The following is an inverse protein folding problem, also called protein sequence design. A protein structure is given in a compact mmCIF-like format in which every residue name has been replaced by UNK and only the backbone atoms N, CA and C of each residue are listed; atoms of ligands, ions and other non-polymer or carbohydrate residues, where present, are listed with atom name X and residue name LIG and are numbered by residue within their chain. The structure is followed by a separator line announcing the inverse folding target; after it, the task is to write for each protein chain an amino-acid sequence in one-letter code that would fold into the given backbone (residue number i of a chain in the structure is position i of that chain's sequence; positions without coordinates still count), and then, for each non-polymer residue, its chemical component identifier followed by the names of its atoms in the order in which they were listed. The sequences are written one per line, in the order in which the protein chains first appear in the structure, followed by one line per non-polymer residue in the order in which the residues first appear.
data_IF_616935925302
#
_entry.id   IF_616935925302
#
_cell.length_a   1.000
_cell.length_b   1.000
_cell.length_c   1.000
_cell.angle_alpha   90.00
_cell.angle_beta   90.00
_cell.angle_gamma   90.00
#
_symmetry.space_group_name_H-M   'P 1'
#
loop_
_entity.id
_entity.type
_entity.pdbx_description
1 polymer ?
#
# COMPACT_ATOMS: atom_id res chain seq x y z
N UNK A 1 -70.18 -35.69 -45.51
CA UNK A 1 -69.03 -34.46 -46.32
C UNK A 1 -68.94 -33.50 -44.65
N UNK A 2 -68.03 -33.37 -44.32
CA UNK A 2 -67.09 -31.73 -43.47
C UNK A 2 -68.42 -31.46 -42.62
N UNK A 3 -67.71 -31.51 -41.16
CA UNK A 3 -67.86 -30.92 -39.63
C UNK A 3 -66.98 -29.56 -40.12
N UNK A 4 -67.66 -28.29 -39.60
CA UNK A 4 -66.50 -26.94 -39.57
C UNK A 4 -66.12 -26.65 -38.22
N UNK A 5 -65.10 -26.89 -38.07
CA UNK A 5 -64.47 -26.57 -36.80
C UNK A 5 -64.08 -25.05 -36.85
N UNK A 6 -64.84 -23.62 -35.90
CA UNK A 6 -64.90 -22.63 -34.85
C UNK A 6 -63.79 -22.12 -34.28
N UNK A 7 -62.27 -21.97 -34.64
CA UNK A 7 -61.12 -21.53 -33.98
C UNK A 7 -61.42 -20.57 -33.67
N UNK A 8 -61.12 -20.68 -31.70
CA UNK A 8 -60.67 -19.34 -31.11
C UNK A 8 -59.73 -18.96 -31.29
N UNK A 9 -59.01 -17.58 -31.07
CA UNK A 9 -58.00 -16.81 -31.44
C UNK A 9 -57.66 -16.19 -30.02
N UNK A 10 -56.95 -17.16 -29.55
CA UNK A 10 -56.14 -16.62 -28.40
C UNK A 10 -55.07 -15.71 -28.48
N UNK A 11 -54.71 -14.14 -28.36
CA UNK A 11 -53.71 -13.57 -28.28
C UNK A 11 -51.95 -14.00 -27.67
N UNK A 12 -51.67 -14.48 -27.96
CA UNK A 12 -50.32 -14.95 -27.41
C UNK A 12 -49.39 -13.42 -27.36
N UNK A 13 -48.93 -12.70 -25.93
CA UNK A 13 -48.38 -11.79 -25.95
C UNK A 13 -46.97 -11.83 -25.89
N UNK A 14 -46.20 -11.26 -26.83
CA UNK A 14 -44.93 -11.04 -27.66
C UNK A 14 -44.08 -10.69 -26.06
N UNK A 15 -43.57 -11.95 -26.07
CA UNK A 15 -42.14 -12.37 -24.94
C UNK A 15 -40.77 -11.33 -26.08
N UNK A 16 -40.85 -10.03 -25.55
CA UNK A 16 -39.95 -9.27 -25.65
C UNK A 16 -38.76 -10.22 -25.08
N UNK A 17 -37.46 -10.11 -26.12
CA UNK A 17 -36.26 -11.14 -25.46
C UNK A 17 -35.25 -9.97 -24.66
N UNK A 18 -35.28 -10.18 -23.24
CA UNK A 18 -34.42 -9.92 -22.30
C UNK A 18 -32.50 -9.67 -22.71
N UNK A 19 -32.78 -8.81 -22.87
CA UNK A 19 -31.11 -8.70 -22.78
C UNK A 19 -30.67 -8.73 -21.50
N UNK A 20 -29.64 -9.44 -21.20
CA UNK A 20 -29.40 -9.93 -19.65
C UNK A 20 -28.29 -8.95 -19.14
N UNK A 21 -28.94 -8.67 -17.92
CA UNK A 21 -28.39 -7.27 -17.33
C UNK A 21 -26.48 -7.67 -17.06
N UNK A 22 -25.39 -6.44 -17.08
CA UNK A 22 -23.98 -6.49 -17.19
C UNK A 22 -24.35 -5.92 -15.66
N UNK A 23 -23.75 -7.23 -14.72
CA UNK A 23 -23.69 -7.07 -13.89
C UNK A 23 -22.62 -6.74 -13.02
N UNK A 24 -21.58 -6.76 -13.32
CA UNK A 24 -20.00 -6.71 -13.10
C UNK A 24 -19.75 -6.19 -11.56
N UNK A 25 -19.23 -6.74 -10.71
CA UNK A 25 -19.23 -6.48 -8.96
C UNK A 25 -20.08 -5.43 -8.53
N UNK A 26 -21.48 -5.75 -9.09
CA UNK A 26 -22.81 -4.70 -8.45
C UNK A 26 -22.94 -5.24 -7.20
N UNK A 27 -22.00 -6.13 -6.45
CA UNK A 27 -22.20 -6.06 -4.79
C UNK A 27 -21.72 -5.25 -4.32
N UNK A 28 -20.51 -4.55 -5.01
CA UNK A 28 -20.06 -3.55 -4.93
C UNK A 28 -20.50 -1.75 -4.98
N UNK A 29 -20.65 -2.07 -6.48
CA UNK A 29 -21.24 -0.71 -7.39
C UNK A 29 -22.72 -0.59 -6.57
N UNK A 30 -23.18 -1.33 -6.80
CA UNK A 30 -24.84 -1.66 -6.70
C UNK A 30 -25.53 -1.47 -8.45
N UNK A 31 -24.73 -1.33 -9.43
CA UNK A 31 -25.49 -1.12 -10.53
C UNK A 31 -25.50 -2.37 -11.31
N UNK A 32 -27.06 -2.46 -12.17
CA UNK A 32 -27.25 -2.95 -13.33
C UNK A 32 -27.22 -2.46 -14.49
N UNK A 33 -26.66 -2.87 -15.44
CA UNK A 33 -26.99 -2.22 -16.99
C UNK A 33 -27.44 -3.04 -17.67
N UNK A 34 -27.96 -2.18 -19.13
CA UNK A 34 -29.05 -3.26 -20.02
C UNK A 34 -28.48 -2.71 -20.90
N UNK A 35 -27.93 -3.60 -21.95
CA UNK A 35 -27.23 -3.47 -23.27
C UNK A 35 -28.79 -2.74 -23.88
N UNK A 36 -29.13 -1.24 -24.84
CA UNK A 36 -29.88 -0.98 -25.51
C UNK A 36 -29.09 -0.80 -27.20
N UNK A 37 -30.03 -0.42 -27.78
CA UNK A 37 -29.84 0.11 -29.59
C UNK A 37 -28.94 1.43 -29.22
N UNK A 38 -27.28 1.54 -28.89
CA UNK A 38 -26.71 2.47 -29.20
C UNK A 38 -25.80 2.71 -28.01
N UNK A 39 -25.91 1.86 -26.74
CA UNK A 39 -25.21 2.02 -25.61
C UNK A 39 -25.63 1.10 -24.33
N UNK A 40 -25.03 1.21 -23.57
CA UNK A 40 -25.65 0.81 -22.19
C UNK A 40 -26.48 2.22 -21.48
N UNK A 41 -27.29 0.99 -20.78
CA UNK A 41 -28.57 2.23 -19.64
C UNK A 41 -28.50 1.53 -18.44
N UNK A 42 -28.56 2.28 -17.13
CA UNK A 42 -28.22 1.68 -16.00
C UNK A 42 -30.20 0.96 -16.05
N UNK A 43 -30.31 0.08 -15.98
CA UNK A 43 -31.29 -0.95 -15.47
C UNK A 43 -32.15 -1.21 -14.43
N UNK A 44 -30.65 -0.80 -13.16
CA UNK A 44 -31.62 -0.79 -11.56
C UNK A 44 -30.25 -0.20 -10.38
N UNK A 45 -30.39 -0.10 -9.40
CA UNK A 45 -29.43 1.19 -9.04
C UNK A 45 -30.10 0.27 -7.49
N UNK A 46 -29.24 -0.42 -6.43
CA UNK A 46 -29.49 -0.96 -5.13
C UNK A 46 -28.88 0.16 -4.30
N UNK A 47 -30.82 0.13 -3.15
CA UNK A 47 -30.50 0.75 -2.48
C UNK A 47 -29.33 1.11 -1.99
N UNK A 48 -28.74 2.62 -0.87
CA UNK A 48 -27.38 2.44 -0.25
C UNK A 48 -26.53 2.22 -0.81
N UNK A 49 -26.54 1.03 -1.98
CA UNK A 49 -24.75 1.26 -2.52
C UNK A 49 -23.96 2.57 -3.25
N UNK A 50 -22.77 2.33 -3.72
CA UNK A 50 -22.18 3.24 -3.78
C UNK A 50 -22.87 4.64 -5.04
N UNK A 51 -23.11 3.37 -5.79
CA UNK A 51 -24.18 3.93 -7.30
C UNK A 51 -25.26 4.84 -6.77
N UNK A 52 -25.98 4.63 -5.35
CA UNK A 52 -27.24 5.50 -5.36
C UNK A 52 -26.32 6.56 -4.16
N UNK A 53 -25.72 6.63 -3.40
CA UNK A 53 -24.72 7.64 -2.84
C UNK A 53 -23.89 8.72 -4.13
N UNK A 54 -23.97 8.07 -5.13
CA UNK A 54 -23.12 9.06 -6.29
C UNK A 54 -24.27 9.44 -6.82
N UNK A 55 -25.57 9.06 -6.71
CA UNK A 55 -26.57 10.00 -7.45
C UNK A 55 -27.16 9.46 -9.06
N UNK A 56 -26.38 7.80 -9.19
CA UNK A 56 -26.87 7.15 -10.17
C UNK A 56 -28.53 7.02 -10.35
N UNK A 57 -28.99 6.93 -11.28
CA UNK A 57 -30.66 6.29 -11.24
C UNK A 57 -30.73 5.59 -12.26
N UNK A 58 -31.85 4.49 -12.16
CA UNK A 58 -32.38 4.09 -12.90
C UNK A 58 -32.64 4.44 -14.73
N UNK A 59 -32.63 4.33 -15.71
CA UNK A 59 -33.28 4.87 -16.74
C UNK A 59 -31.77 5.92 -17.25
N UNK A 60 -30.80 6.35 -16.79
CA UNK A 60 -29.80 7.24 -16.94
C UNK A 60 -29.25 6.62 -17.75
N UNK A 61 -29.07 6.79 -19.18
CA UNK A 61 -28.05 6.48 -20.29
C UNK A 61 -26.31 6.25 -20.28
N UNK A 62 -25.62 5.12 -20.36
CA UNK A 62 -23.99 5.76 -20.08
C UNK A 62 -23.41 5.93 -20.93
N UNK A 63 -22.94 6.85 -20.89
CA UNK A 63 -21.87 7.92 -21.92
C UNK A 63 -20.69 7.42 -22.13
N UNK A 64 -20.38 7.27 -20.70
CA UNK A 64 -18.78 7.51 -20.55
C UNK A 64 -17.99 6.61 -19.10
N UNK A 65 -17.55 5.57 -19.17
CA UNK A 65 -17.07 5.38 -18.02
C UNK A 65 -15.11 5.51 -18.06
N UNK A 66 -14.39 5.76 -17.20
CA UNK A 66 -12.78 6.46 -17.03
C UNK A 66 -12.75 6.31 -18.72
N UNK A 67 -12.80 8.17 -18.94
CA UNK A 67 -12.85 8.20 -20.63
C UNK A 67 -12.66 7.80 -21.42
N UNK A 68 -13.48 6.17 -21.25
CA UNK A 68 -13.97 5.12 -22.51
C UNK A 68 -15.32 5.70 -23.13
N UNK A 69 -16.04 5.04 -23.67
CA UNK A 69 -17.53 5.38 -24.10
C UNK A 69 -17.58 3.70 -24.70
N UNK A 70 -18.29 2.80 -23.34
CA UNK A 70 -18.53 1.32 -23.32
C UNK A 70 -19.14 1.13 -24.39
N UNK A 71 -19.03 -0.18 -24.99
CA UNK A 71 -20.09 -0.75 -26.50
C UNK A 71 -20.50 -1.67 -25.93
N UNK A 72 -20.14 -2.29 -24.86
CA UNK A 72 -21.00 -3.59 -24.65
C UNK A 72 -20.89 -3.63 -22.99
N UNK A 73 -21.38 -4.93 -22.61
CA UNK A 73 -21.08 -5.19 -20.67
C UNK A 73 -19.61 -5.21 -20.61
N UNK A 74 -18.52 -5.81 -21.85
CA UNK A 74 -17.29 -6.49 -21.80
C UNK A 74 -16.66 -5.00 -21.24
N UNK A 75 -17.18 -4.00 -21.68
CA UNK A 75 -16.07 -2.96 -21.86
C UNK A 75 -16.37 -2.07 -20.37
N UNK A 76 -17.64 -2.39 -19.82
CA UNK A 76 -18.09 -1.41 -18.73
C UNK A 76 -17.31 -2.27 -17.37
N UNK A 77 -17.07 -3.97 -17.71
CA UNK A 77 -16.78 -4.36 -16.63
C UNK A 77 -14.85 -4.82 -17.00
N UNK A 78 -14.70 -4.36 -17.85
CA UNK A 78 -13.23 -4.27 -17.51
C UNK A 78 -12.74 -2.68 -16.71
N UNK A 79 -13.85 -1.84 -17.25
CA UNK A 79 -13.71 -0.58 -16.60
C UNK A 79 -13.76 -0.46 -14.92
N UNK A 80 -14.58 -1.04 -14.34
CA UNK A 80 -14.58 -1.49 -13.17
C UNK A 80 -14.00 -2.13 -12.42
N UNK A 81 -13.23 -3.48 -13.06
CA UNK A 81 -12.14 -4.36 -12.64
C UNK A 81 -10.78 -2.84 -12.80
N UNK A 82 -10.15 -2.67 -13.60
CA UNK A 82 -9.35 -2.21 -13.41
C UNK A 82 -9.37 -0.60 -12.53
N UNK A 83 -11.03 -0.28 -12.43
CA UNK A 83 -11.01 0.83 -10.81
C UNK A 83 -10.66 -0.02 -9.63
N UNK A 84 -11.16 -0.45 -9.74
CA UNK A 84 -10.64 -1.94 -8.38
C UNK A 84 -9.71 -2.34 -8.53
N UNK A 85 -8.59 -3.13 -9.31
CA UNK A 85 -7.31 -3.37 -9.04
C UNK A 85 -6.97 -1.95 -8.41
N UNK A 86 -6.93 -1.26 -9.10
CA UNK A 86 -5.99 0.33 -8.71
C UNK A 86 -6.35 1.28 -7.49
N UNK A 87 -7.98 0.48 -7.11
CA UNK A 87 -8.23 1.18 -5.87
C UNK A 87 -8.61 2.75 -6.21
N UNK A 88 -9.04 2.82 -7.24
CA UNK A 88 -9.43 4.47 -7.78
C UNK A 88 -10.80 4.44 -7.90
N UNK A 89 -11.34 5.53 -7.76
CA UNK A 89 -12.66 6.09 -8.48
C UNK A 89 -13.23 5.22 -10.03
N UNK A 90 -14.30 5.16 -9.96
CA UNK A 90 -14.86 4.89 -11.26
C UNK A 90 -15.97 6.67 -11.85
N UNK A 91 -15.37 6.68 -12.56
CA UNK A 91 -15.52 8.01 -13.20
C UNK A 91 -16.88 7.42 -14.07
N UNK A 92 -18.08 7.88 -14.30
CA UNK A 92 -19.48 7.76 -15.29
C UNK A 92 -19.93 8.97 -15.86
N UNK A 93 -20.02 8.60 -16.98
CA UNK A 93 -20.96 10.41 -17.42
C UNK A 93 -22.14 9.36 -18.05
N UNK A 94 -23.56 10.15 -17.55
CA UNK A 94 -24.44 9.64 -17.53
C UNK A 94 -25.35 10.53 -18.51
N UNK A 95 -26.40 10.56 -19.63
CA UNK A 95 -27.34 11.31 -20.02
C UNK A 95 -28.77 11.06 -19.29
N UNK A 96 -29.29 12.26 -18.91
CA UNK A 96 -30.75 12.47 -18.89
C UNK A 96 -31.78 13.40 -19.78
N UNK A 97 -32.85 13.48 -19.41
CA UNK A 97 -33.71 14.43 -19.91
C UNK A 97 -32.98 16.14 -20.12
N UNK A 98 -32.25 16.53 -19.09
CA UNK A 98 -32.06 17.47 -18.50
C UNK A 98 -30.43 17.76 -19.11
N UNK A 99 -30.00 17.15 -19.73
CA UNK A 99 -28.11 16.77 -19.48
C UNK A 99 -27.48 15.71 -19.70
N UNK A 100 -26.04 16.02 -19.82
CA UNK A 100 -25.42 15.43 -19.27
C UNK A 100 -24.82 15.50 -17.91
N UNK A 101 -24.32 14.55 -17.28
CA UNK A 101 -24.36 14.66 -15.94
C UNK A 101 -22.74 13.84 -15.48
N UNK A 102 -21.65 14.11 -14.87
CA UNK A 102 -20.79 13.61 -14.37
C UNK A 102 -21.03 13.22 -13.18
N UNK A 103 -21.17 12.05 -13.04
CA UNK A 103 -20.65 11.20 -11.25
C UNK A 103 -19.56 10.54 -11.04
N UNK A 104 -19.44 9.70 -9.69
CA UNK A 104 -18.22 9.00 -9.88
C UNK A 104 -18.94 8.34 -8.29
N UNK A 105 -18.03 7.11 -8.65
CA UNK A 105 -18.10 6.18 -7.59
C UNK A 105 -16.79 6.16 -6.93
N UNK A 106 -16.51 6.72 -5.98
CA UNK A 106 -15.28 6.98 -4.96
C UNK A 106 -14.06 5.27 -4.80
N UNK A 107 -13.11 6.22 -4.53
CA UNK A 107 -12.41 4.96 -4.25
C UNK A 107 -12.57 3.46 -3.04
N UNK A 108 -13.22 4.21 -2.03
CA UNK A 108 -13.68 3.58 -0.95
C UNK A 108 -15.25 2.59 -1.38
N UNK A 109 -15.73 2.63 -2.29
CA UNK A 109 -16.89 1.80 -2.98
C UNK A 109 -16.22 0.48 -2.84
N UNK A 110 -14.85 -0.20 -2.93
CA UNK A 110 -14.26 -0.86 -3.34
C UNK A 110 -13.41 -1.76 -2.06
N UNK A 111 -13.46 -1.09 -0.70
CA UNK A 111 -12.99 -1.12 0.21
C UNK A 111 -14.29 -1.44 1.47
N UNK A 112 -15.39 -1.33 0.91
CA UNK A 112 -16.97 -1.70 1.46
C UNK A 112 -16.97 -3.46 1.02
N UNK A 113 -16.80 -3.88 2.32
CA UNK A 113 -17.49 -5.09 2.51
C UNK A 113 -18.78 -5.74 2.02
N UNK A 114 -19.04 -6.21 1.33
CA UNK A 114 -20.77 -6.41 0.98
C UNK A 114 -20.67 -7.28 2.21
N UNK A 115 -22.02 -6.97 2.55
CA UNK A 115 -22.97 -7.36 3.85
C UNK A 115 -23.93 -8.12 2.79
N UNK A 116 -22.92 -9.69 2.67
CA UNK A 116 -24.19 -10.71 2.32
C UNK A 116 -23.66 -12.05 3.03
N UNK A 117 -24.85 -12.52 3.67
CA UNK A 117 -25.01 -14.10 4.26
C UNK A 117 -23.91 -14.26 5.46
N UNK A 118 -23.94 -14.97 6.28
CA UNK A 118 -23.24 -15.72 7.14
C UNK A 118 -21.99 -16.58 6.47
N UNK A 119 -20.41 -16.71 6.36
CA UNK A 119 -19.73 -17.35 5.34
C UNK A 119 -19.82 -18.66 6.60
N UNK A 120 -20.22 -20.05 5.73
CA UNK A 120 -19.69 -20.97 6.51
C UNK A 120 -18.93 -21.16 7.74
N UNK A 121 -18.59 -21.48 8.92
CA UNK A 121 -17.85 -21.39 9.85
C UNK A 121 -16.50 -21.32 9.06
N UNK A 122 -15.33 -20.62 9.00
CA UNK A 122 -14.20 -21.05 8.87
C UNK A 122 -13.91 -22.01 10.06
N UNK A 123 -13.25 -23.35 9.59
CA UNK A 123 -12.50 -23.93 10.02
C UNK A 123 -11.57 -23.40 11.23
N UNK A 124 -12.00 -23.66 12.19
CA UNK A 124 -11.18 -22.71 13.58
C UNK A 124 -10.22 -21.74 13.49
N UNK A 125 -10.10 -20.67 13.36
CA UNK A 125 -9.05 -20.02 13.17
C UNK A 125 -8.08 -20.19 14.33
N UNK A 126 -6.66 -20.85 13.94
CA UNK A 126 -5.84 -20.97 14.89
C UNK A 126 -6.02 -20.58 16.26
N UNK A 127 -7.08 -21.04 17.29
CA UNK A 127 -7.37 -20.43 18.08
C UNK A 127 -5.94 -20.60 19.53
N UNK A 128 -5.90 -19.70 20.50
CA UNK A 128 -4.38 -19.54 20.85
C UNK A 128 -4.49 -20.83 21.77
N UNK A 129 -5.61 -21.42 22.19
CA UNK A 129 -5.82 -22.99 22.79
C UNK A 129 -5.51 -24.26 21.83
N UNK A 130 -5.11 -23.72 20.78
CA UNK A 130 -4.67 -24.95 19.70
C UNK A 130 -2.91 -24.74 20.06
N UNK A 131 -2.40 -23.15 20.06
CA UNK A 131 -1.16 -22.76 20.02
C UNK A 131 -0.76 -23.12 21.71
N UNK A 132 -1.54 -22.95 22.95
CA UNK A 132 -1.70 -23.28 24.25
C UNK A 132 -1.39 -25.28 24.11
N UNK A 133 -2.12 -25.68 23.52
CA UNK A 133 -2.12 -27.09 23.34
C UNK A 133 -0.69 -27.87 22.61
N UNK A 134 -0.42 -27.24 21.87
CA UNK A 134 0.99 -27.55 20.90
C UNK A 134 1.98 -27.45 22.40
N UNK A 135 2.54 -28.23 22.79
CA UNK A 135 3.96 -28.41 23.48
C UNK A 135 4.51 -26.94 23.35
N UNK A 136 5.02 -26.08 24.29
CA UNK A 136 5.99 -25.21 24.34
C UNK A 136 6.99 -25.49 23.53
N UNK A 137 7.28 -24.67 22.55
CA UNK A 137 8.20 -25.05 21.74
C UNK A 137 9.58 -24.77 22.74
N UNK A 138 10.51 -25.63 22.08
CA UNK A 138 11.46 -25.99 23.15
C UNK A 138 12.42 -24.79 23.59
N UNK A 139 12.78 -24.29 25.06
CA UNK A 139 13.49 -23.07 25.02
C UNK A 139 14.27 -23.18 23.65
N UNK A 140 14.26 -22.08 22.73
CA UNK A 140 15.41 -21.58 22.37
C UNK A 140 16.63 -21.73 22.79
N UNK A 141 17.46 -22.42 21.99
CA UNK A 141 18.11 -23.28 22.48
C UNK A 141 19.39 -22.63 22.35
N UNK A 142 20.25 -22.53 24.18
CA UNK A 142 21.25 -21.56 24.29
C UNK A 142 22.55 -21.06 23.57
N UNK A 143 22.37 -21.76 22.23
CA UNK A 143 23.43 -21.65 20.61
C UNK A 143 22.97 -20.25 20.26
N UNK A 144 22.13 -19.62 20.63
CA UNK A 144 22.18 -17.91 19.80
C UNK A 144 22.40 -16.65 21.57
N UNK A 145 23.24 -17.41 22.56
CA UNK A 145 23.88 -16.10 23.10
C UNK A 145 24.52 -14.92 22.04
N UNK A 146 24.09 -14.28 21.87
CA UNK A 146 24.22 -13.08 20.97
C UNK A 146 24.59 -12.25 22.04
N UNK A 147 26.05 -12.05 21.52
CA UNK A 147 26.61 -11.14 22.67
C UNK A 147 26.80 -9.37 22.20
N UNK A 148 27.31 -8.84 22.94
CA UNK A 148 27.47 -7.27 22.86
C UNK A 148 28.24 -7.27 21.35
N UNK A 149 29.54 -7.79 21.34
CA UNK A 149 30.52 -8.18 20.25
C UNK A 149 29.72 -8.78 18.85
N UNK A 150 28.62 -9.42 19.10
CA UNK A 150 28.05 -10.23 17.56
C UNK A 150 27.40 -9.33 17.10
N UNK A 151 26.50 -8.56 17.85
CA UNK A 151 25.96 -6.97 17.86
C UNK A 151 26.35 -5.88 17.14
N UNK A 152 27.78 -5.76 17.58
CA UNK A 152 28.48 -4.36 17.42
C UNK A 152 28.44 -5.36 15.70
N UNK A 153 29.52 -6.16 15.93
CA UNK A 153 29.79 -7.06 14.12
C UNK A 153 28.93 -6.74 13.36
N UNK A 154 27.26 -7.50 13.53
CA UNK A 154 26.39 -7.38 12.56
C UNK A 154 25.72 -5.80 12.04
N UNK A 155 26.00 -4.92 13.15
CA UNK A 155 25.64 -3.60 13.02
C UNK A 155 26.64 -2.29 11.94
N UNK A 156 27.80 -3.16 11.99
CA UNK A 156 28.80 -2.42 11.00
C UNK A 156 29.02 -3.41 9.79
N UNK A 157 28.10 -4.30 10.07
CA UNK A 157 27.93 -5.04 8.67
C UNK A 157 26.60 -4.57 7.80
N UNK A 158 26.05 -4.04 7.98
CA UNK A 158 24.93 -3.00 8.18
C UNK A 158 25.07 -1.90 7.10
N UNK A 159 26.58 -1.62 7.17
CA UNK A 159 27.14 -0.19 6.27
C UNK A 159 28.65 -0.13 6.12
N UNK A 160 29.02 -1.29 4.93
CA UNK A 160 29.82 -1.44 4.39
C UNK A 160 30.88 0.10 3.45
N UNK A 161 31.84 -0.12 3.97
CA UNK A 161 32.56 0.93 3.35
C UNK A 161 33.12 1.14 2.13
N UNK A 162 32.84 0.06 1.58
CA UNK A 162 33.78 -0.41 -0.06
C UNK A 162 32.65 -1.04 -0.78
N UNK A 163 31.40 -1.40 -0.59
CA UNK A 163 30.66 -2.33 -1.32
C UNK A 163 28.86 -1.45 -1.72
N UNK A 164 29.23 -1.69 -3.16
CA UNK A 164 27.53 -1.40 -3.39
C UNK A 164 26.74 -1.55 -2.53
N UNK A 165 25.52 -0.55 -2.30
CA UNK A 165 24.50 -0.75 -1.46
C UNK A 165 23.80 -2.39 -2.30
N UNK A 166 23.78 -3.05 -1.04
CA UNK A 166 22.95 -4.51 -1.71
C UNK A 166 20.74 -4.00 -2.22
N UNK A 167 20.02 -5.41 -2.33
CA UNK A 167 18.81 -4.08 -2.20
C UNK A 167 18.31 -3.87 -0.89
N UNK A 168 17.55 -2.83 -1.13
CA UNK A 168 16.79 -2.33 0.29
C UNK A 168 16.08 -3.01 0.88
N UNK A 169 15.74 -4.37 0.17
CA UNK A 169 15.09 -5.25 1.23
C UNK A 169 15.75 -6.06 2.28
N UNK A 170 17.25 -6.42 1.43
CA UNK A 170 18.27 -7.41 1.86
C UNK A 170 18.55 -6.49 3.16
N UNK A 171 18.39 -5.19 3.09
CA UNK A 171 18.78 -4.09 4.22
C UNK A 171 18.24 -4.10 5.46
N UNK A 172 16.30 -3.94 5.18
CA UNK A 172 15.45 -4.12 5.37
C UNK A 172 14.95 -5.17 6.72
N UNK A 173 15.44 -6.56 6.05
CA UNK A 173 15.62 -7.82 6.40
C UNK A 173 16.72 -8.11 7.62
N UNK A 174 17.70 -7.50 7.69
CA UNK A 174 18.54 -7.50 8.41
C UNK A 174 18.28 -6.49 9.58
N UNK A 175 18.44 -5.08 9.55
CA UNK A 175 17.73 -4.18 10.15
C UNK A 175 16.43 -5.30 10.79
N UNK A 176 15.39 -5.35 10.70
CA UNK A 176 14.55 -6.04 11.43
C UNK A 176 14.93 -7.66 12.33
N UNK A 177 16.11 -7.97 11.65
CA UNK A 177 17.10 -9.39 12.64
C UNK A 177 17.80 -8.56 13.59
N UNK A 178 18.30 -7.70 13.40
CA UNK A 178 19.05 -6.62 14.61
C UNK A 178 17.87 -5.92 15.90
N UNK A 179 16.64 -5.36 15.36
CA UNK A 179 16.17 -5.29 16.27
C UNK A 179 15.51 -6.11 17.24
N UNK A 180 15.19 -7.55 16.57
CA UNK A 180 15.25 -8.88 17.11
C UNK A 180 15.60 -9.22 18.19
N UNK A 181 17.38 -8.93 17.76
CA UNK A 181 18.53 -9.33 18.30
C UNK A 181 18.59 -8.34 19.41
N UNK A 182 18.57 -7.36 18.97
CA UNK A 182 18.57 -6.00 20.84
C UNK A 182 17.55 -6.28 21.81
N UNK A 183 15.95 -6.19 21.27
CA UNK A 183 15.60 -6.89 22.07
C UNK A 183 15.58 -7.93 22.87
N UNK A 184 15.36 -9.13 22.37
CA UNK A 184 15.83 -10.21 22.47
C UNK A 184 17.07 -10.37 23.82
N UNK A 185 18.35 -9.78 23.59
CA UNK A 185 19.53 -9.63 24.34
C UNK A 185 19.04 -8.24 25.65
N UNK A 186 18.27 -7.35 25.02
CA UNK A 186 17.39 -6.43 26.16
C UNK A 186 16.75 -7.41 27.43
N UNK A 187 15.50 -8.19 27.06
CA UNK A 187 14.85 -9.26 27.94
C UNK A 187 15.65 -10.00 28.69
N UNK A 188 16.76 -10.51 28.11
CA UNK A 188 17.71 -11.43 29.11
C UNK A 188 18.36 -10.54 30.13
N UNK A 189 18.05 -9.57 30.14
CA UNK A 189 19.26 -8.59 31.34
C UNK A 189 20.45 -8.75 31.12
N UNK A 190 20.73 -8.87 30.15
CA UNK A 190 22.62 -9.73 29.31
C UNK A 190 23.30 -8.28 29.69
N UNK A 191 22.35 -7.35 29.81
CA UNK A 191 23.77 -5.71 29.91
C UNK A 191 23.00 -4.73 30.83
N UNK A 192 23.79 -3.83 31.15
CA UNK A 192 23.10 -2.40 31.77
C UNK A 192 22.17 -1.66 30.87
N UNK A 193 21.26 -1.20 31.12
CA UNK A 193 19.84 -0.52 30.76
C UNK A 193 20.26 0.66 29.53
N UNK A 194 21.47 1.66 29.93
CA UNK A 194 22.52 1.83 29.12
C UNK A 194 23.01 1.80 28.30
N UNK A 195 23.51 0.33 28.18
CA UNK A 195 24.51 -0.70 27.21
C UNK A 195 23.45 -0.59 25.63
N UNK A 196 21.83 -1.04 26.18
CA UNK A 196 20.64 -1.64 25.60
C UNK A 196 20.04 -0.03 24.66
N UNK A 197 19.99 1.35 25.47
CA UNK A 197 19.55 2.43 25.00
C UNK A 197 20.76 3.20 24.08
N UNK A 198 21.85 2.90 24.23
CA UNK A 198 22.65 2.68 23.79
C UNK A 198 22.93 2.32 22.08
N UNK A 199 22.81 1.09 21.98
CA UNK A 199 22.74 0.25 20.89
C UNK A 199 21.58 0.42 20.42
N UNK A 200 20.27 0.49 21.05
CA UNK A 200 19.01 1.41 20.22
C UNK A 200 19.20 2.74 19.21
N UNK A 201 19.55 3.65 20.32
CA UNK A 201 20.12 4.99 19.87
C UNK A 201 20.57 4.71 18.15
N UNK A 202 21.89 3.85 18.37
CA UNK A 202 22.99 3.10 17.38
C UNK A 202 22.09 3.03 16.47
N UNK A 203 21.38 2.06 16.45
CA UNK A 203 20.22 1.57 15.42
C UNK A 203 18.97 2.56 15.02
N UNK A 204 18.71 3.43 15.45
CA UNK A 204 17.80 4.55 15.20
C UNK A 204 18.73 5.15 13.41
N UNK A 205 19.80 5.15 13.80
CA UNK A 205 20.72 6.22 12.59
C UNK A 205 21.00 5.27 11.21
N UNK A 206 20.45 3.87 11.47
CA UNK A 206 20.24 2.83 10.02
C UNK A 206 19.06 2.87 9.84
N UNK A 207 18.12 2.86 10.96
CA UNK A 207 16.49 2.96 10.18
C UNK A 207 16.29 3.82 9.83
N UNK A 208 16.92 5.57 9.85
CA UNK A 208 16.77 6.66 9.04
C UNK A 208 17.32 6.67 7.80
N UNK A 209 18.47 5.62 7.87
CA UNK A 209 18.97 5.02 6.78
C UNK A 209 18.27 4.51 6.00
N UNK A 210 17.08 3.93 6.03
CA UNK A 210 16.40 3.09 5.39
C UNK A 210 15.60 3.48 4.47
N UNK A 211 15.38 5.08 5.15
CA UNK A 211 14.21 5.74 5.08
C UNK A 211 14.85 6.56 3.56
N UNK A 212 16.43 7.18 4.11
CA UNK A 212 16.63 7.65 2.60
C UNK A 212 16.93 6.57 1.59
N UNK A 213 17.17 5.84 1.84
CA UNK A 213 17.54 4.39 0.67
C UNK A 213 15.48 4.38 0.02
N UNK A 214 15.01 4.09 0.88
CA UNK A 214 13.57 4.04 -0.32
C UNK A 214 13.35 5.42 -1.07
N UNK A 215 13.29 6.86 -0.65
CA UNK A 215 13.83 7.67 -1.43
C UNK A 215 14.77 7.61 -2.85
N UNK A 216 15.36 6.84 -2.50
CA UNK A 216 16.15 7.01 -3.65
C UNK A 216 15.64 6.21 -4.80
N UNK A 217 15.37 4.59 -3.91
CA UNK A 217 14.44 3.81 -5.34
C UNK A 217 13.12 3.89 -5.55
N UNK A 218 12.25 5.35 -4.83
CA UNK A 218 10.87 5.66 -5.60
C UNK A 218 11.74 6.80 -6.51
N UNK A 219 12.96 7.32 -6.55
CA UNK A 219 13.65 8.30 -7.43
C UNK A 219 13.56 8.04 -8.49
N UNK A 220 14.39 6.56 -8.44
CA UNK A 220 15.20 5.54 -9.49
C UNK A 220 13.86 4.86 -10.00
N UNK A 221 12.49 4.46 -9.56
CA UNK A 221 11.58 3.95 -10.39
C UNK A 221 10.66 4.83 -10.79
N UNK A 222 10.61 6.28 -10.56
CA UNK A 222 10.30 7.15 -11.05
C UNK A 222 11.10 8.03 -12.76
N UNK A 223 12.25 7.38 -12.94
CA UNK A 223 12.97 7.84 -13.42
C UNK A 223 13.19 6.85 -14.22
N UNK A 224 12.66 5.41 -13.97
CA UNK A 224 12.94 4.21 -14.77
C UNK A 224 14.40 3.89 -15.17
N UNK A 225 15.56 4.12 -13.79
CA UNK A 225 16.51 3.86 -14.41
C UNK A 225 16.59 2.20 -13.47
N UNK A 226 17.71 1.45 -13.91
CA UNK A 226 18.32 0.22 -13.88
C UNK A 226 19.07 0.35 -12.44
N UNK A 227 18.77 -0.64 -11.80
CA UNK A 227 19.32 -1.06 -10.71
C UNK A 227 20.74 -1.27 -10.44
N UNK A 228 21.85 -1.18 -11.86
CA UNK A 228 22.72 -1.32 -11.92
C UNK A 228 23.32 0.19 -11.85
N UNK A 229 22.45 1.02 -12.67
CA UNK A 229 23.16 2.18 -12.71
C UNK A 229 23.44 2.46 -10.94
N UNK A 230 24.77 3.38 -10.57
CA UNK A 230 24.31 3.68 -9.27
C UNK A 230 23.97 5.62 -9.29
N UNK A 231 23.26 5.26 -8.16
CA UNK A 231 22.61 6.65 -7.76
C UNK A 231 23.61 7.54 -7.41
N UNK A 232 23.57 9.26 -8.24
CA UNK A 232 24.27 9.99 -7.79
C UNK A 232 24.53 10.92 -6.25
N UNK A 233 25.10 10.93 -5.44
CA UNK A 233 24.97 11.59 -4.60
C UNK A 233 24.65 13.45 -4.72
N UNK A 234 24.58 13.91 -5.78
CA UNK A 234 23.75 15.07 -5.77
C UNK A 234 22.28 14.57 -6.62
N UNK A 235 21.43 13.65 -6.59
CA UNK A 235 20.42 13.37 -6.68
C UNK A 235 19.36 13.75 -6.36
N UNK A 236 18.42 14.50 -6.44
CA UNK A 236 17.47 15.19 -5.44
C UNK A 236 16.41 14.44 -5.72
N UNK A 237 15.50 13.61 -4.43
CA UNK A 237 14.48 13.22 -4.59
C UNK A 237 13.23 14.03 -4.13
N UNK A 238 12.02 14.32 -4.22
CA UNK A 238 10.96 15.00 -3.29
C UNK A 238 10.62 14.23 -1.96
N UNK A 239 10.47 15.20 -0.84
CA UNK A 239 10.03 14.81 0.09
C UNK A 239 8.50 15.53 0.91
N UNK A 240 7.41 15.50 1.44
CA UNK A 240 6.87 16.06 2.37
C UNK A 240 6.61 16.19 3.41
N UNK A 241 6.08 17.30 3.97
CA UNK A 241 6.24 18.15 5.09
C UNK A 241 6.07 16.73 6.39
N UNK A 242 5.08 16.39 5.85
CA UNK A 242 4.45 15.23 6.96
C UNK A 242 4.37 13.54 6.68
N UNK A 243 6.01 13.39 6.07
CA UNK A 243 6.95 12.38 5.29
C UNK A 243 7.88 11.32 6.51
N UNK A 244 7.59 10.28 6.23
CA UNK A 244 8.85 10.16 6.62
C UNK A 244 10.14 10.48 6.94
N UNK A 245 10.38 10.74 5.84
CA UNK A 245 11.80 11.85 5.28
C UNK A 245 11.86 13.23 6.24
N UNK A 246 11.01 14.11 6.22
CA UNK A 246 10.71 15.34 7.16
C UNK A 246 10.91 14.76 8.10
N UNK A 247 10.27 13.56 9.13
CA UNK A 247 10.52 13.36 10.18
C UNK A 247 11.77 12.53 10.94
N UNK A 248 12.93 12.47 9.74
CA UNK A 248 14.18 12.01 9.46
C UNK A 248 15.25 12.75 9.44
N UNK A 249 14.72 14.09 8.68
CA UNK A 249 15.39 15.38 9.20
C UNK A 249 15.54 16.19 10.34
N UNK A 250 14.33 16.39 10.72
CA UNK A 250 13.94 16.74 11.84
C UNK A 250 14.44 15.95 13.31
N UNK A 251 14.79 14.39 13.12
CA UNK A 251 14.88 13.93 14.11
C UNK A 251 16.78 13.80 14.59
N UNK A 252 17.52 14.00 12.78
CA UNK A 252 18.97 14.11 12.86
C UNK A 252 19.10 15.58 12.16
N UNK A 253 19.36 16.60 13.00
CA UNK A 253 19.38 18.01 12.56
C UNK A 253 20.86 18.46 11.02
N UNK A 254 21.66 17.92 11.24
CA UNK A 254 23.26 17.81 10.12
C UNK A 254 22.15 17.05 9.14
N UNK A 255 21.34 16.49 8.63
CA UNK A 255 20.28 15.91 7.57
C UNK A 255 19.80 17.44 6.76
N UNK A 256 19.70 18.77 7.49
CA UNK A 256 19.29 19.73 7.00
C UNK A 256 20.32 20.00 5.86
N UNK A 257 21.36 19.94 5.87
CA UNK A 257 22.91 19.53 4.95
C UNK A 257 22.51 19.33 3.56
N UNK A 258 21.58 18.17 3.69
CA UNK A 258 21.08 17.17 2.42
C UNK A 258 19.90 17.70 1.70
N UNK A 259 18.92 19.12 2.07
CA UNK A 259 17.77 19.64 1.79
C UNK A 259 18.54 20.41 0.77
N UNK A 260 18.02 20.62 -0.07
CA UNK A 260 18.44 21.40 -1.56
C UNK A 260 17.18 22.46 -1.77
N UNK A 261 15.91 22.00 -1.33
CA UNK A 261 15.28 22.73 -1.13
C UNK A 261 14.01 22.76 -0.08
N UNK A 262 13.55 23.40 1.07
CA UNK A 262 12.78 23.46 1.64
C UNK A 262 11.26 23.12 1.29
N UNK A 263 10.53 22.25 1.85
CA UNK A 263 9.27 22.43 1.79
C UNK A 263 8.42 23.78 1.33
N UNK A 264 8.02 24.13 0.33
CA UNK A 264 6.92 24.78 0.36
C UNK A 264 5.76 24.59 0.39
N UNK A 265 4.71 25.80 1.13
CA UNK A 265 3.38 25.59 1.11
C UNK A 265 2.66 25.63 -0.53
N UNK A 266 1.92 24.73 -1.64
CA UNK A 266 1.29 24.50 -2.41
C UNK A 266 0.41 25.27 -3.08
N UNK A 267 -0.06 25.80 -3.89
CA UNK A 267 -1.46 26.58 -4.40
C UNK A 267 -2.84 25.52 -3.98
N UNK A 268 -2.58 24.33 -4.01
CA UNK A 268 -3.27 23.19 -3.92
C UNK A 268 -2.21 22.04 -3.62
N UNK A 269 -2.48 21.43 -2.49
CA UNK A 269 -1.77 19.93 -2.24
C UNK A 269 -0.92 20.37 -0.94
N UNK A 270 -0.02 19.28 -0.85
CA UNK A 270 0.72 18.98 0.46
C UNK A 270 2.22 19.88 0.15
N UNK A 271 2.85 20.57 1.30
CA UNK A 271 3.85 21.22 1.13
C UNK A 271 5.20 19.78 0.55
N UNK A 272 5.94 20.51 -0.49
CA UNK A 272 6.96 19.55 -1.08
C UNK A 272 8.13 20.38 -0.93
N UNK A 273 8.97 19.73 -0.46
CA UNK A 273 10.95 19.55 -0.85
C UNK A 273 11.45 19.41 -1.13
N UNK A 274 12.86 19.12 -1.83
CA UNK A 274 13.44 18.09 -2.13
C UNK A 274 14.97 18.18 -1.24
N UNK A 275 15.45 16.95 -1.41
CA UNK A 275 16.80 16.27 -0.33
C UNK A 275 17.42 15.39 -1.16
N UNK A 276 18.91 15.07 -0.83
CA UNK A 276 19.90 14.42 -1.33
C UNK A 276 19.81 12.81 -0.69
N UNK A 277 18.97 12.06 -1.28
CA UNK A 277 18.84 10.88 -0.24
C UNK A 277 19.62 10.21 0.25
N UNK A 278 20.82 9.95 -0.88
CA UNK A 278 21.88 9.33 -1.14
C UNK A 278 23.19 9.61 -0.65
N UNK A 279 23.61 11.01 -0.12
CA UNK A 279 24.10 11.72 0.53
C UNK A 279 23.77 11.33 1.87
N UNK A 280 22.60 11.92 2.09
CA UNK A 280 21.79 11.79 3.82
C UNK A 280 21.88 10.59 4.03
N UNK A 281 21.87 8.85 3.25
CA UNK A 281 22.21 7.28 3.47
C UNK A 281 23.74 7.28 4.22
N UNK A 282 24.56 8.12 3.42
CA UNK A 282 26.23 8.16 3.37
C UNK A 282 26.36 8.88 4.77
N UNK A 283 25.83 9.59 5.16
CA UNK A 283 26.11 10.68 6.43
C UNK A 283 25.82 10.02 7.47
N UNK A 284 24.20 9.24 7.60
CA UNK A 284 23.52 8.73 8.53
C UNK A 284 24.61 6.96 9.06
N UNK A 285 24.77 6.24 7.82
CA UNK A 285 25.78 5.47 8.18
C UNK A 285 27.14 6.02 8.71
N UNK A 286 28.10 7.21 8.26
CA UNK A 286 28.94 7.42 9.10
C UNK A 286 28.71 7.79 9.97
N UNK A 287 27.47 8.30 10.88
CA UNK A 287 27.32 9.17 12.20
C UNK A 287 27.37 7.69 12.95
N UNK A 288 26.46 6.59 12.31
CA UNK A 288 26.07 5.71 13.35
C UNK A 288 26.95 4.51 13.69
N UNK A 289 28.04 4.32 12.54
CA UNK A 289 29.17 3.95 12.96
C UNK A 289 29.55 4.82 13.86
N UNK A 290 29.97 6.12 14.11
CA UNK A 290 30.90 6.69 14.77
C UNK A 290 30.11 6.59 16.39
N UNK A 291 28.71 6.47 16.48
CA UNK A 291 28.17 5.80 17.82
C UNK A 291 28.75 4.95 18.12
N UNK A 292 28.64 3.93 17.28
CA UNK A 292 29.13 2.36 17.58
C UNK A 292 30.46 2.11 17.89
N UNK A 293 31.35 2.89 17.40
CA UNK A 293 32.88 2.99 17.94
C UNK A 293 32.47 3.88 19.49
N UNK A 294 32.16 4.68 19.57
CA UNK A 294 31.52 5.01 21.09
C UNK A 294 31.29 5.04 21.95
N UNK A 295 30.51 3.78 21.38
CA UNK A 295 29.94 2.64 22.59
C UNK A 295 30.61 1.51 23.26
N UNK A 296 31.14 1.18 21.59
CA UNK A 296 32.46 0.06 22.16
C UNK A 296 33.43 0.43 23.21
N UNK A 297 34.24 1.56 22.94
CA UNK A 297 34.83 2.32 23.38
C UNK A 297 34.61 2.75 24.74
N UNK A 298 33.17 2.96 25.19
CA UNK A 298 33.07 3.33 26.50
C UNK A 298 32.90 2.09 27.31
N UNK A 299 32.65 0.55 26.91
CA UNK A 299 32.21 -0.78 27.09
C UNK A 299 33.73 -1.06 27.33
N UNK A 300 34.86 -1.11 26.66
CA UNK A 300 36.62 -1.74 27.11
C UNK A 300 36.60 -0.98 28.44
N UNK A 301 36.54 0.17 28.02
CA UNK A 301 37.30 1.11 29.30
C UNK A 301 36.11 0.88 30.74
N UNK A 302 35.32 0.60 30.86
CA UNK A 302 33.76 0.45 31.96
C UNK A 302 34.39 -1.10 32.36
N UNK A 303 35.24 -2.44 31.43
CA UNK A 303 34.97 -3.38 31.79
C UNK A 303 36.55 -3.90 32.03
N UNK A 304 37.48 -2.42 32.44
CA UNK A 304 38.46 -3.09 32.87
C UNK A 304 38.74 -1.95 34.43
#
# INVERSE_FOLDING_TARGET
MRAGVVLAVALAARAAWSASPCEEDRAQTGVALAAREGGLEIAAVDPGSAAAESGLRAGDALVQVNASMPRSCADYARAVRDAREGKKALLVLVRRSEGTVPLALGSATWERAVATAPPPPPPEAPSVRALVATPAPAPVPPEARTSLDDLARDLRALAPAERQPGQLADYSHRLLRLHRQVEAFAARRAAPAGVVDGVRTVLRYFDAAEVAWAADESLRERERRPRHVPSSEAAAAPFFADSEAAATIEEFPFLRATVSRDPRPGLVGESSGLWRPVEARALLWAHGREELDRLTAWLERAGQ
#
